data_IF_783221018626
#
_entry.id   IF_783221018626
#
_cell.length_a   1.000
_cell.length_b   1.000
_cell.length_c   1.000
_cell.angle_alpha   90.00
_cell.angle_beta   90.00
_cell.angle_gamma   90.00
#
_symmetry.space_group_name_H-M   'P 1'
#
loop_
_entity.id
_entity.type
_entity.pdbx_description
1 polymer ?
#
# COMPACT_ATOMS: atom_id res chain seq x y z
N UNK A 1 -74.96 -5.68 -20.55
CA UNK A 1 -74.32 -6.53 -19.52
C UNK A 1 -72.36 -6.20 -19.84
N UNK A 2 -71.78 -5.82 -19.38
CA UNK A 2 -70.61 -5.59 -20.34
C UNK A 2 -69.79 -4.88 -19.24
N UNK A 3 -69.64 -4.19 -18.53
CA UNK A 3 -68.75 -3.46 -17.34
C UNK A 3 -68.22 -4.01 -16.19
N UNK A 4 -68.47 -5.09 -15.72
CA UNK A 4 -68.06 -5.15 -14.26
C UNK A 4 -67.50 -6.81 -14.37
N UNK A 5 -67.25 -7.36 -15.17
CA UNK A 5 -66.30 -8.81 -15.34
C UNK A 5 -65.21 -8.38 -15.58
N UNK A 6 -64.58 -7.10 -15.75
CA UNK A 6 -63.22 -7.13 -16.55
C UNK A 6 -62.32 -6.62 -15.10
N UNK A 7 -63.19 -5.99 -14.34
CA UNK A 7 -62.41 -5.11 -13.18
C UNK A 7 -61.58 -6.38 -12.23
N UNK A 8 -62.83 -7.06 -11.94
CA UNK A 8 -62.15 -8.92 -11.00
C UNK A 8 -60.74 -9.75 -11.49
N UNK A 9 -60.26 -9.29 -12.83
CA UNK A 9 -59.34 -10.54 -13.67
C UNK A 9 -58.04 -9.63 -13.26
N UNK A 10 -58.38 -8.03 -13.44
CA UNK A 10 -57.05 -7.76 -13.14
C UNK A 10 -56.15 -6.77 -11.36
N UNK A 11 -56.98 -7.83 -10.84
CA UNK A 11 -56.90 -7.31 -8.91
C UNK A 11 -56.40 -8.69 -8.54
N UNK A 12 -56.22 -10.01 -9.62
CA UNK A 12 -55.32 -11.25 -8.98
C UNK A 12 -53.93 -11.21 -9.37
N UNK A 13 -52.98 -10.41 -9.57
CA UNK A 13 -51.54 -10.48 -10.11
C UNK A 13 -50.79 -9.26 -9.25
N UNK A 14 -51.03 -8.74 -8.22
CA UNK A 14 -50.65 -7.54 -7.27
C UNK A 14 -50.27 -7.91 -6.03
N UNK A 15 -49.74 -9.10 -5.62
CA UNK A 15 -49.54 -9.86 -4.62
C UNK A 15 -48.46 -9.45 -4.47
N UNK A 16 -48.02 -8.85 -3.68
CA UNK A 16 -45.96 -8.84 -3.23
C UNK A 16 -44.91 -9.02 -4.03
N UNK A 17 -44.74 -8.11 -5.07
CA UNK A 17 -43.33 -7.49 -5.39
C UNK A 17 -42.50 -6.68 -4.42
N UNK A 18 -41.87 -7.39 -3.77
CA UNK A 18 -41.57 -6.28 -2.35
C UNK A 18 -40.27 -5.43 -3.80
N UNK A 19 -40.33 -3.89 -3.66
CA UNK A 19 -39.72 -2.71 -4.57
C UNK A 19 -38.77 -2.86 -4.16
N UNK A 20 -37.33 -3.72 -4.19
CA UNK A 20 -36.34 -3.40 -3.90
C UNK A 20 -35.39 -2.17 -4.42
N UNK A 21 -34.83 -1.78 -3.27
CA UNK A 21 -33.88 -0.22 -3.69
C UNK A 21 -32.11 -0.97 -4.49
N UNK A 22 -31.68 -0.09 -5.84
CA UNK A 22 -30.53 -0.21 -6.05
C UNK A 22 -29.67 -0.46 -5.35
N UNK A 23 -28.57 -1.29 -4.92
CA UNK A 23 -27.46 -1.44 -3.87
C UNK A 23 -26.18 -0.04 -4.60
N UNK A 24 -26.67 0.40 -5.61
CA UNK A 24 -25.38 1.05 -6.43
C UNK A 24 -25.85 2.85 -6.17
N UNK A 25 -27.27 3.08 -6.24
CA UNK A 25 -27.60 4.42 -6.53
C UNK A 25 -28.68 4.34 -5.37
N UNK A 26 -29.95 3.54 -4.86
CA UNK A 26 -30.60 3.94 -3.78
C UNK A 26 -31.99 3.58 -4.88
N UNK A 27 -31.85 3.99 -6.04
CA UNK A 27 -33.39 4.11 -7.14
C UNK A 27 -34.19 2.51 -6.84
N UNK A 28 -35.13 2.96 -7.28
CA UNK A 28 -36.80 1.87 -7.08
C UNK A 28 -36.70 2.17 -8.69
N UNK A 29 -37.56 1.10 -9.70
CA UNK A 29 -37.71 -0.48 -8.73
C UNK A 29 -36.11 -0.74 -8.94
N UNK A 30 -35.62 -1.55 -8.37
CA UNK A 30 -34.12 -2.60 -8.31
C UNK A 30 -34.89 -4.05 -8.52
N UNK A 31 -34.23 -5.03 -9.44
CA UNK A 31 -34.15 -6.20 -10.15
C UNK A 31 -33.38 -6.84 -10.00
N UNK A 32 -32.70 -8.17 -9.67
CA UNK A 32 -31.57 -9.06 -9.94
C UNK A 32 -30.94 -8.94 -10.86
N UNK A 33 -29.89 -8.05 -11.42
CA UNK A 33 -29.10 -8.04 -13.04
C UNK A 33 -27.39 -8.18 -12.18
N UNK A 34 -26.79 -9.20 -13.08
CA UNK A 34 -25.61 -9.75 -13.07
C UNK A 34 -24.91 -9.81 -11.69
N UNK A 35 -26.32 -10.18 -10.78
CA UNK A 35 -25.16 -10.44 -9.44
C UNK A 35 -25.76 -9.85 -8.42
N UNK A 36 -26.32 -8.90 -8.36
CA UNK A 36 -26.73 -7.87 -7.78
C UNK A 36 -27.81 -7.06 -7.84
N UNK A 37 -28.87 -6.94 -6.80
CA UNK A 37 -30.47 -5.68 -6.59
C UNK A 37 -29.66 -4.40 -7.41
N UNK A 38 -30.10 -3.75 -8.73
CA UNK A 38 -30.03 -3.06 -9.18
C UNK A 38 -31.14 -2.53 -10.40
N UNK A 39 -31.05 -1.07 -10.54
CA UNK A 39 -31.77 -0.33 -11.32
C UNK A 39 -31.36 -0.59 -13.07
N UNK A 40 -32.73 -0.27 -13.61
CA UNK A 40 -31.66 -0.39 -15.19
C UNK A 40 -30.88 0.54 -15.56
N UNK A 41 -30.63 1.53 -15.11
CA UNK A 41 -29.69 2.44 -15.13
C UNK A 41 -28.73 1.92 -14.47
N UNK A 42 -27.93 1.39 -13.57
CA UNK A 42 -26.78 0.47 -13.20
C UNK A 42 -26.32 -0.61 -13.37
N UNK A 43 -27.39 -1.46 -13.89
CA UNK A 43 -27.46 -2.85 -14.89
C UNK A 43 -27.05 -2.04 -17.03
N UNK A 44 -27.54 -0.84 -17.00
CA UNK A 44 -26.59 -0.63 -18.57
C UNK A 44 -25.12 0.22 -18.65
N UNK A 45 -25.52 0.78 -16.92
CA UNK A 45 -23.68 1.31 -17.07
C UNK A 45 -22.98 0.10 -16.47
N UNK A 46 -23.15 -1.01 -15.62
CA UNK A 46 -22.34 -1.97 -15.71
C UNK A 46 -21.71 -2.78 -16.75
N UNK A 47 -22.64 -3.44 -17.68
CA UNK A 47 -22.45 -3.85 -18.89
C UNK A 47 -21.62 -2.95 -20.15
N UNK A 48 -22.01 -1.95 -20.12
CA UNK A 48 -21.37 -0.65 -21.07
C UNK A 48 -19.73 -0.50 -20.35
N UNK A 49 -19.62 -1.10 -19.24
CA UNK A 49 -18.15 -0.96 -18.87
C UNK A 49 -17.36 -2.25 -18.66
N UNK A 50 -18.28 -3.63 -17.94
CA UNK A 50 -17.74 -4.94 -18.17
C UNK A 50 -17.32 -5.33 -19.69
N UNK A 51 -17.68 -4.69 -20.52
CA UNK A 51 -16.72 -5.12 -21.91
C UNK A 51 -16.22 -4.17 -22.49
N UNK A 52 -15.58 -3.09 -22.11
CA UNK A 52 -14.39 -2.46 -22.09
C UNK A 52 -12.95 -2.75 -21.72
N UNK A 53 -11.89 -3.16 -23.06
CA UNK A 53 -10.97 -3.15 -22.34
C UNK A 53 -10.14 -2.51 -21.62
N UNK A 54 -10.89 -1.03 -21.00
CA UNK A 54 -10.36 0.01 -20.21
C UNK A 54 -11.29 0.39 -19.30
N UNK A 55 -11.17 -0.13 -18.21
CA UNK A 55 -11.90 0.70 -16.90
C UNK A 55 -11.65 2.33 -16.60
N UNK A 56 -13.04 2.71 -16.07
CA UNK A 56 -13.08 4.20 -15.74
C UNK A 56 -12.09 4.69 -15.02
N UNK A 57 -11.05 5.54 -14.91
CA UNK A 57 -10.23 6.29 -13.54
C UNK A 57 -10.65 6.94 -13.49
N UNK A 58 -10.72 7.06 -11.77
CA UNK A 58 -11.34 8.03 -10.83
C UNK A 58 -10.38 9.29 -10.40
N UNK A 59 -10.61 10.77 -10.52
CA UNK A 59 -10.17 12.04 -10.83
C UNK A 59 -9.74 12.41 -9.16
N UNK A 60 -10.56 11.35 -8.21
CA UNK A 60 -10.38 11.73 -6.73
C UNK A 60 -9.97 10.49 -6.11
N UNK A 61 -9.14 9.71 -6.92
CA UNK A 61 -8.51 8.28 -6.37
C UNK A 61 -9.59 7.38 -5.72
N UNK A 62 -11.07 7.34 -5.72
CA UNK A 62 -11.89 6.68 -4.92
C UNK A 62 -12.52 7.25 -3.87
N UNK A 63 -12.04 8.56 -3.58
CA UNK A 63 -12.87 9.81 -2.56
C UNK A 63 -13.69 10.04 -2.86
N UNK A 64 -14.31 10.26 -3.94
CA UNK A 64 -15.86 10.56 -4.17
C UNK A 64 -16.59 10.85 -3.00
N UNK A 65 -17.32 11.74 -2.39
CA UNK A 65 -18.05 12.28 -1.73
C UNK A 65 -19.73 12.17 -2.19
N UNK A 66 -20.41 11.45 -1.72
CA UNK A 66 -21.72 11.00 -2.06
C UNK A 66 -22.23 12.26 -3.01
N UNK A 67 -23.19 11.76 -3.67
CA UNK A 67 -23.34 10.32 -4.57
C UNK A 67 -22.13 10.04 -5.55
N UNK A 68 -21.64 8.78 -5.06
CA UNK A 68 -20.35 7.92 -6.26
C UNK A 68 -20.70 7.67 -7.30
N UNK A 69 -22.40 8.28 -7.68
CA UNK A 69 -22.79 7.76 -9.16
C UNK A 69 -21.87 8.94 -10.27
N UNK A 70 -21.37 10.13 -9.63
CA UNK A 70 -20.83 11.19 -10.81
C UNK A 70 -19.48 10.28 -11.29
N UNK A 71 -19.24 10.00 -10.62
CA UNK A 71 -17.57 9.54 -10.73
C UNK A 71 -17.88 8.43 -11.44
N UNK A 72 -17.17 7.81 -12.77
CA UNK A 72 -17.73 6.76 -13.27
C UNK A 72 -16.88 5.26 -12.80
N UNK A 73 -15.63 5.88 -12.20
CA UNK A 73 -14.52 4.85 -11.74
C UNK A 73 -15.35 4.23 -10.37
N UNK A 74 -15.73 5.55 -9.88
CA UNK A 74 -16.19 5.01 -8.04
C UNK A 74 -17.43 4.03 -8.19
N UNK A 75 -18.28 4.52 -9.19
CA UNK A 75 -19.87 3.82 -9.67
C UNK A 75 -18.98 2.41 -10.31
N UNK A 76 -18.41 2.18 -10.93
CA UNK A 76 -18.24 0.79 -11.93
C UNK A 76 -17.58 -0.46 -10.44
N UNK A 77 -16.71 0.49 -9.43
CA UNK A 77 -16.31 -0.26 -8.26
C UNK A 77 -17.06 -0.22 -7.55
N UNK A 78 -17.79 0.29 -7.15
CA UNK A 78 -19.01 0.15 -6.21
C UNK A 78 -20.37 -0.82 -7.31
N UNK A 79 -20.14 -1.26 -8.30
CA UNK A 79 -21.26 -2.51 -8.69
C UNK A 79 -20.39 -3.56 -8.49
N UNK A 80 -18.98 -3.89 -8.30
CA UNK A 80 -17.98 -5.22 -8.11
C UNK A 80 -18.60 -5.05 -6.71
N UNK A 81 -18.31 -4.34 -6.01
CA UNK A 81 -18.13 -4.50 -4.82
C UNK A 81 -19.74 -5.02 -4.04
N UNK A 82 -20.77 -4.72 -4.42
CA UNK A 82 -22.49 -5.21 -4.23
C UNK A 82 -22.05 -6.41 -5.23
N UNK A 83 -21.26 -7.36 -5.78
CA UNK A 83 -21.30 -8.44 -6.39
C UNK A 83 -21.67 -8.65 -7.65
N UNK A 84 -21.65 -7.66 -8.56
CA UNK A 84 -21.95 -7.38 -10.44
C UNK A 84 -20.61 -8.22 -10.57
N UNK A 85 -21.21 -9.42 -11.61
CA UNK A 85 -20.35 -10.15 -12.12
C UNK A 85 -19.87 -9.85 -13.79
N UNK A 86 -18.72 -9.25 -14.18
CA UNK A 86 -18.37 -9.34 -16.16
C UNK A 86 -18.60 -9.96 -16.32
N UNK A 87 -18.49 -11.79 -16.23
CA UNK A 87 -18.27 -12.83 -16.83
C UNK A 87 -20.25 -12.76 -17.23
N UNK A 88 -20.72 -12.65 -16.39
CA UNK A 88 -22.47 -12.86 -16.62
C UNK A 88 -22.83 -11.78 -17.45
N UNK A 89 -21.81 -10.66 -17.63
CA UNK A 89 -22.30 -9.90 -18.99
C UNK A 89 -21.78 -10.43 -20.66
N UNK A 90 -20.93 -11.68 -20.07
CA UNK A 90 -19.94 -11.68 -21.55
C UNK A 90 -21.02 -12.59 -22.28
N UNK A 91 -22.16 -13.73 -21.75
CA UNK A 91 -22.17 -14.34 -22.11
C UNK A 91 -23.62 -13.52 -23.01
N UNK A 92 -23.57 -13.58 -24.37
CA UNK A 92 -24.37 -13.20 -25.10
C UNK A 92 -25.72 -14.27 -24.89
N UNK A 93 -26.73 -13.79 -24.25
CA UNK A 93 -28.00 -14.57 -24.42
C UNK A 93 -28.45 -14.15 -25.51
N UNK A 94 -28.99 -14.84 -26.29
CA UNK A 94 -29.19 -14.94 -27.89
C UNK A 94 -30.68 -13.97 -28.55
N UNK A 95 -30.78 -13.59 -28.98
CA UNK A 95 -32.13 -13.19 -29.67
C UNK A 95 -31.71 -12.64 -31.11
N UNK A 96 -32.94 -13.76 -32.35
CA UNK A 96 -32.48 -14.05 -33.92
C UNK A 96 -32.67 -12.77 -34.46
N UNK A 97 -31.96 -12.86 -35.51
CA UNK A 97 -32.25 -12.05 -36.79
C UNK A 97 -32.97 -11.01 -36.69
N UNK A 98 -32.48 -9.92 -37.73
CA UNK A 98 -33.10 -9.82 -38.91
C UNK A 98 -32.20 -8.60 -39.96
N UNK A 99 -31.48 -9.46 -41.11
CA UNK A 99 -30.56 -8.73 -42.08
C UNK A 99 -31.29 -8.07 -42.47
N UNK A 100 -31.41 -6.60 -43.13
CA UNK A 100 -31.92 -5.56 -44.02
C UNK A 100 -30.62 -5.05 -44.52
N UNK A 101 -30.43 -5.26 -46.49
CA UNK A 101 -29.71 -4.24 -47.49
C UNK A 101 -29.23 -2.92 -47.14
N UNK A 102 -28.46 -2.17 -46.90
CA UNK A 102 -28.24 -1.20 -47.69
C UNK A 102 -28.46 -0.17 -46.86
N UNK A 103 -27.74 1.34 -47.11
CA UNK A 103 -26.80 1.43 -48.11
C UNK A 103 -26.35 2.77 -47.28
N UNK A 104 -24.94 3.26 -48.19
CA UNK A 104 -23.98 4.22 -47.64
C UNK A 104 -24.16 5.82 -47.64
N UNK A 105 -24.61 6.50 -46.71
CA UNK A 105 -24.29 8.18 -47.00
C UNK A 105 -23.40 8.36 -45.99
N UNK A 106 -22.34 9.65 -46.46
CA UNK A 106 -21.35 9.90 -45.43
C UNK A 106 -21.51 11.35 -45.12
N UNK A 107 -20.87 11.77 -43.85
CA UNK A 107 -20.19 13.25 -44.24
C UNK A 107 -21.19 13.81 -43.22
N UNK A 108 -20.89 14.01 -42.01
CA UNK A 108 -19.91 15.13 -41.52
C UNK A 108 -19.06 15.43 -40.61
N UNK A 109 -17.53 15.35 -40.44
CA UNK A 109 -16.76 15.59 -39.78
C UNK A 109 -16.82 17.33 -39.43
N UNK A 110 -16.73 17.76 -37.86
CA UNK A 110 -16.57 18.77 -37.25
C UNK A 110 -15.57 19.11 -36.26
N UNK A 111 -14.56 20.31 -36.27
CA UNK A 111 -13.20 20.08 -36.34
C UNK A 111 -12.95 19.44 -34.77
N UNK A 112 -11.67 19.26 -35.25
CA UNK A 112 -10.96 18.79 -33.73
C UNK A 112 -10.18 20.75 -33.36
N UNK A 113 -10.50 20.94 -32.13
CA UNK A 113 -9.93 22.24 -31.34
C UNK A 113 -8.43 21.62 -30.94
N UNK A 114 -7.41 21.54 -31.01
CA UNK A 114 -6.30 21.50 -30.36
C UNK A 114 -6.52 21.33 -29.34
N UNK A 115 -7.10 20.11 -28.19
CA UNK A 115 -6.88 19.62 -26.98
C UNK A 115 -5.72 20.00 -26.52
N UNK A 116 -4.98 21.09 -25.95
CA UNK A 116 -4.06 21.13 -25.12
C UNK A 116 -4.27 20.07 -23.97
N UNK A 117 -3.46 19.03 -23.78
CA UNK A 117 -3.19 18.28 -22.97
C UNK A 117 -3.28 18.74 -21.58
N UNK A 118 -4.45 18.33 -20.49
CA UNK A 118 -4.39 19.14 -19.35
C UNK A 118 -3.27 18.86 -18.77
N UNK A 119 -2.77 19.44 -17.60
CA UNK A 119 -1.51 18.41 -16.88
C UNK A 119 -1.41 16.68 -16.41
N UNK A 120 -3.15 16.62 -16.07
CA UNK A 120 -3.69 15.16 -15.97
C UNK A 120 -3.07 14.21 -16.72
N UNK A 121 -3.68 14.69 -18.26
CA UNK A 121 -3.27 13.53 -19.39
C UNK A 121 -1.69 13.11 -18.92
N UNK A 122 -0.93 13.54 -18.84
CA UNK A 122 0.47 13.36 -18.45
C UNK A 122 0.68 12.67 -17.28
N UNK A 123 -0.05 12.68 -16.42
CA UNK A 123 -0.02 11.98 -15.00
C UNK A 123 -0.48 10.84 -15.46
N UNK A 124 -1.18 10.86 -16.73
CA UNK A 124 -1.99 8.95 -16.53
C UNK A 124 -1.03 8.12 -17.11
N UNK A 125 0.39 8.59 -17.54
CA UNK A 125 1.71 7.81 -18.23
C UNK A 125 2.29 7.70 -16.75
N UNK A 126 2.29 8.00 -15.57
CA UNK A 126 2.89 7.89 -14.50
C UNK A 126 2.78 6.95 -13.78
N UNK A 127 1.44 6.25 -13.66
CA UNK A 127 1.17 4.92 -13.05
C UNK A 127 0.09 3.81 -13.69
N UNK A 128 0.88 2.92 -14.12
CA UNK A 128 0.49 1.83 -14.89
C UNK A 128 -0.07 0.76 -13.55
N UNK A 129 0.29 0.92 -12.47
CA UNK A 129 0.27 -0.10 -11.24
C UNK A 129 -1.04 -0.11 -10.74
N UNK A 130 -1.98 1.18 -11.00
CA UNK A 130 -3.42 1.05 -9.99
C UNK A 130 -3.99 0.78 -11.58
N UNK A 131 -4.30 0.39 -12.81
CA UNK A 131 -5.03 -0.61 -13.45
C UNK A 131 -5.08 -1.89 -13.40
N UNK A 132 -4.45 -2.78 -12.01
CA UNK A 132 -3.99 -3.99 -12.35
C UNK A 132 -4.90 -4.76 -10.84
N UNK A 133 -5.85 -4.50 -10.61
CA UNK A 133 -6.48 -5.38 -9.74
C UNK A 133 -7.22 -6.39 -9.98
N UNK A 134 -6.46 -7.09 -11.21
CA UNK A 134 -6.98 -8.25 -12.15
C UNK A 134 -5.59 -9.54 -11.87
N UNK A 135 -4.54 -9.72 -11.82
CA UNK A 135 -3.55 -10.50 -11.52
C UNK A 135 -2.74 -10.43 -10.06
N UNK A 136 -3.76 -10.94 -8.89
CA UNK A 136 -3.42 -10.80 -7.41
C UNK A 136 -2.14 -11.81 -6.86
N UNK A 137 -1.89 -12.69 -7.90
CA UNK A 137 -0.99 -13.50 -7.17
C UNK A 137 0.88 -13.48 -7.94
N UNK A 138 0.55 -13.15 -9.04
CA UNK A 138 1.63 -12.87 -9.50
C UNK A 138 2.48 -11.31 -9.21
N UNK A 139 1.94 -10.82 -8.77
CA UNK A 139 2.14 -9.08 -8.52
C UNK A 139 2.44 -9.20 -6.91
N UNK A 140 1.86 -9.97 -6.09
CA UNK A 140 2.11 -10.70 -4.49
C UNK A 140 3.59 -11.15 -4.26
N UNK A 141 3.89 -12.30 -4.71
CA UNK A 141 5.03 -12.66 -4.85
C UNK A 141 6.23 -12.06 -4.95
N UNK A 142 6.11 -11.53 -6.33
CA UNK A 142 7.04 -10.69 -6.90
C UNK A 142 7.34 -9.20 -6.43
N UNK A 143 6.53 -8.56 -5.70
CA UNK A 143 6.79 -7.41 -4.72
C UNK A 143 7.59 -8.06 -3.73
N UNK A 144 7.10 -9.02 -2.89
CA UNK A 144 8.03 -9.30 -1.43
C UNK A 144 9.24 -10.18 -1.96
N UNK A 145 9.68 -10.47 -3.42
CA UNK A 145 10.75 -10.89 -3.35
C UNK A 145 11.53 -9.38 -4.30
N UNK A 146 10.74 -8.42 -4.39
CA UNK A 146 11.56 -7.25 -4.35
C UNK A 146 12.08 -6.72 -3.40
N UNK A 147 11.38 -6.61 -2.68
CA UNK A 147 11.56 -6.30 -1.19
C UNK A 147 12.78 -6.96 -0.35
N UNK A 148 12.90 -8.25 -0.51
CA UNK A 148 13.88 -9.03 0.07
C UNK A 148 14.76 -8.59 -0.99
N UNK A 149 15.31 -8.19 -1.84
CA UNK A 149 16.50 -7.94 -2.60
C UNK A 149 16.46 -6.56 -1.96
N UNK A 150 15.79 -5.76 -1.95
CA UNK A 150 16.32 -4.65 -1.63
C UNK A 150 17.08 -4.68 -0.59
N UNK A 151 16.49 -5.47 0.91
CA UNK A 151 17.13 -5.23 1.99
C UNK A 151 18.34 -6.07 1.41
N UNK A 152 18.64 -7.50 1.35
CA UNK A 152 19.98 -7.66 1.25
C UNK A 152 20.94 -6.97 0.73
N UNK A 153 20.34 -6.15 -0.73
CA UNK A 153 21.32 -5.20 -1.23
C UNK A 153 21.93 -4.05 0.10
N UNK A 154 20.64 -3.85 0.57
CA UNK A 154 20.71 -2.23 1.58
C UNK A 154 21.91 -3.25 2.73
N UNK A 155 21.75 -4.23 3.15
CA UNK A 155 22.67 -5.47 3.66
C UNK A 155 24.17 -6.03 3.34
N UNK A 156 24.13 -6.11 2.08
CA UNK A 156 25.15 -6.71 1.02
C UNK A 156 26.97 -6.59 2.50
N UNK A 157 27.12 -7.88 1.95
CA UNK A 157 28.62 -8.35 2.47
C UNK A 157 29.53 -7.34 1.65
N UNK A 158 30.49 -6.14 2.10
CA UNK A 158 31.82 -6.21 1.51
C UNK A 158 32.86 -7.00 1.93
N UNK A 159 33.44 -7.48 1.04
CA UNK A 159 34.70 -8.33 1.50
C UNK A 159 35.40 -7.75 2.19
N UNK A 160 35.65 -6.25 2.24
CA UNK A 160 36.55 -5.33 3.10
C UNK A 160 35.91 -4.70 3.94
N UNK A 161 35.67 -5.56 5.03
CA UNK A 161 35.44 -4.86 5.88
C UNK A 161 36.57 -4.05 7.02
N UNK A 162 36.37 -2.83 6.75
CA UNK A 162 37.57 -2.14 7.51
C UNK A 162 37.53 -2.57 9.00
N UNK A 163 38.36 -2.92 9.80
CA UNK A 163 38.48 -2.72 11.13
C UNK A 163 37.38 -1.73 12.13
N UNK A 164 36.67 -1.82 12.90
CA UNK A 164 35.66 -1.21 13.34
C UNK A 164 36.69 0.31 14.49
N UNK A 165 37.80 -0.10 14.56
CA UNK A 165 37.89 1.41 14.45
C UNK A 165 39.10 2.38 13.74
N UNK A 166 38.92 1.98 12.42
CA UNK A 166 38.65 2.73 11.32
C UNK A 166 37.52 3.52 10.42
N UNK A 167 36.85 3.10 11.24
CA UNK A 167 35.01 3.88 11.31
C UNK A 167 35.07 4.88 11.08
N UNK A 168 35.53 6.28 10.29
CA UNK A 168 34.84 7.39 9.96
C UNK A 168 33.79 7.47 9.19
N UNK A 169 33.07 8.67 9.54
CA UNK A 169 31.78 9.27 9.53
C UNK A 169 31.55 10.27 9.28
N UNK A 170 30.38 11.03 8.72
CA UNK A 170 30.12 12.72 8.40
C UNK A 170 29.08 13.05 8.83
N UNK A 171 28.45 13.00 10.00
CA UNK A 171 26.73 13.44 10.08
C UNK A 171 26.62 15.00 9.95
N UNK A 172 27.31 16.35 8.78
CA UNK A 172 27.03 17.01 8.25
C UNK A 172 26.57 16.93 6.76
N UNK A 173 26.82 16.15 6.43
CA UNK A 173 25.63 15.56 5.18
C UNK A 173 24.49 15.64 5.17
N UNK A 174 24.06 16.13 3.45
CA UNK A 174 22.72 16.36 3.80
C UNK A 174 22.02 15.25 3.30
N UNK A 175 20.73 15.13 3.39
CA UNK A 175 20.22 13.64 3.26
C UNK A 175 19.90 13.66 1.52
N UNK A 176 19.59 14.99 1.11
CA UNK A 176 20.06 14.57 -0.32
C UNK A 176 21.30 14.22 -1.21
N UNK A 177 22.34 14.63 -0.75
CA UNK A 177 23.71 14.14 -0.80
C UNK A 177 23.41 12.81 -0.01
N UNK A 178 23.65 12.26 0.94
CA UNK A 178 23.31 10.58 1.08
C UNK A 178 22.68 10.04 -0.10
N UNK A 179 21.65 10.49 -0.17
CA UNK A 179 20.68 9.75 -1.27
C UNK A 179 21.46 9.44 -2.86
N UNK A 180 22.24 10.50 -3.50
CA UNK A 180 22.88 10.80 -4.33
C UNK A 180 24.04 10.08 -4.13
N UNK A 181 24.77 9.77 -3.43
CA UNK A 181 25.91 9.61 -3.26
C UNK A 181 25.91 8.60 -1.44
N UNK A 182 25.71 7.45 -1.27
CA UNK A 182 25.49 7.12 0.48
C UNK A 182 26.78 7.10 0.97
N UNK A 183 27.83 6.83 0.36
CA UNK A 183 29.18 6.45 0.77
C UNK A 183 29.70 7.59 1.19
N UNK A 184 29.38 8.90 0.98
CA UNK A 184 29.30 10.38 1.72
C UNK A 184 29.35 10.20 3.25
N UNK A 185 28.22 9.79 4.00
CA UNK A 185 28.38 9.63 5.65
C UNK A 185 29.18 8.66 6.16
N UNK A 186 29.50 7.45 5.55
CA UNK A 186 30.55 6.49 6.02
C UNK A 186 30.43 5.69 5.11
N UNK A 187 31.34 4.71 5.31
CA UNK A 187 32.09 3.44 4.79
C UNK A 187 30.92 2.57 4.65
N UNK A 188 30.58 2.00 3.81
CA UNK A 188 29.79 0.54 3.17
C UNK A 188 30.19 -0.61 4.39
N UNK A 189 29.28 -0.55 5.59
CA UNK A 189 30.20 -1.79 6.69
C UNK A 189 28.39 -2.57 6.60
N UNK A 190 28.81 -4.16 6.20
CA UNK A 190 27.45 -4.94 6.68
C UNK A 190 26.65 -4.74 7.62
N UNK A 191 25.40 -4.45 8.03
CA UNK A 191 24.58 -3.86 8.86
C UNK A 191 25.26 -5.03 9.92
N UNK A 192 25.12 -5.78 9.84
CA UNK A 192 25.54 -7.00 10.96
C UNK A 192 24.25 -7.58 11.91
N UNK A 193 22.61 -7.44 11.96
CA UNK A 193 22.12 -7.55 12.78
C UNK A 193 21.19 -9.34 12.17
N UNK A 194 21.89 -9.87 12.73
CA UNK A 194 21.92 -11.31 12.37
C UNK A 194 22.79 -12.12 13.59
N UNK A 195 21.75 -13.46 14.21
CA UNK A 195 22.39 -13.50 15.21
C UNK A 195 23.77 -14.00 15.41
N UNK A 196 24.87 -13.84 14.21
CA UNK A 196 26.25 -13.16 14.71
C UNK A 196 26.42 -12.05 15.51
N UNK A 197 25.89 -11.76 16.00
CA UNK A 197 25.95 -9.78 16.94
C UNK A 197 26.34 -9.81 17.60
N UNK A 198 27.52 -8.97 18.45
CA UNK A 198 28.91 -9.33 18.37
C UNK A 198 28.47 -8.77 20.14
N UNK A 199 28.80 -8.89 21.28
CA UNK A 199 28.66 -8.20 22.45
C UNK A 199 28.93 -6.99 22.40
N UNK A 200 28.15 -6.25 22.68
CA UNK A 200 27.96 -4.83 23.05
C UNK A 200 29.08 -4.53 24.03
N UNK A 201 30.10 -3.49 23.28
CA UNK A 201 31.31 -2.85 23.78
C UNK A 201 31.17 -1.35 24.36
N UNK A 202 30.96 -1.23 25.96
CA UNK A 202 30.42 0.71 26.22
C UNK A 202 31.58 1.10 25.97
N UNK A 203 33.09 1.04 25.92
CA UNK A 203 33.90 1.21 25.75
C UNK A 203 34.50 2.20 24.63
N UNK A 204 33.81 2.27 23.63
CA UNK A 204 34.22 2.61 21.89
C UNK A 204 33.53 4.41 21.99
N UNK A 205 34.56 5.62 22.10
CA UNK A 205 34.21 6.56 21.49
C UNK A 205 33.29 6.52 20.21
N UNK A 206 32.30 7.57 20.54
CA UNK A 206 31.42 8.03 19.72
C UNK A 206 30.09 6.92 19.19
N UNK A 207 29.75 5.84 20.09
CA UNK A 207 29.31 4.96 19.29
C UNK A 207 27.42 5.25 19.24
N UNK A 208 27.46 6.36 19.69
CA UNK A 208 25.81 7.06 18.67
C UNK A 208 25.83 7.70 17.56
N UNK A 209 26.90 8.55 17.50
CA UNK A 209 27.22 8.82 15.64
C UNK A 209 27.18 7.92 14.70
N UNK A 210 28.30 6.77 15.10
CA UNK A 210 28.67 5.63 14.19
C UNK A 210 27.21 4.43 14.17
N UNK A 211 26.32 4.40 15.11
CA UNK A 211 25.21 4.22 14.82
C UNK A 211 24.39 4.58 13.94
N UNK A 212 24.37 6.43 14.19
CA UNK A 212 23.14 6.89 13.71
C UNK A 212 23.61 7.15 12.27
N UNK A 213 25.13 7.24 11.92
CA UNK A 213 25.78 7.02 10.54
C UNK A 213 24.97 6.21 9.88
N UNK A 214 25.36 4.50 10.20
CA UNK A 214 25.24 3.24 9.66
C UNK A 214 24.19 3.16 8.88
N UNK A 215 22.85 3.55 10.19
CA UNK A 215 21.71 3.20 9.90
C UNK A 215 20.77 4.31 9.04
N UNK A 216 21.63 5.42 8.71
CA UNK A 216 21.45 6.62 7.72
C UNK A 216 21.77 5.73 6.37
N UNK A 217 23.54 5.42 6.23
CA UNK A 217 23.34 4.67 5.07
C UNK A 217 22.35 3.85 4.87
N UNK A 218 22.28 3.24 5.43
CA UNK A 218 21.13 1.97 5.66
C UNK A 218 19.66 2.39 4.58
N UNK A 219 19.06 3.40 5.20
CA UNK A 219 18.10 4.00 5.12
C UNK A 219 18.41 4.70 3.52
N UNK A 220 19.37 5.49 3.23
CA UNK A 220 19.67 5.86 1.92
C UNK A 220 19.60 5.17 0.99
N UNK A 221 19.94 3.98 0.93
CA UNK A 221 20.11 2.49 -0.05
C UNK A 221 18.72 1.96 -0.12
N UNK A 222 18.19 2.10 1.25
CA UNK A 222 16.47 1.29 1.13
C UNK A 222 15.79 2.43 0.60
N UNK A 223 15.83 3.86 0.73
CA UNK A 223 14.94 4.56 -0.18
C UNK A 223 15.56 5.27 -1.59
N UNK A 224 16.91 4.65 -1.66
CA UNK A 224 17.30 4.75 -3.13
C UNK A 224 16.68 3.27 -4.03
N UNK A 225 16.55 2.57 -3.49
CA UNK A 225 15.97 1.00 -4.23
C UNK A 225 14.46 1.11 -4.11
N UNK A 226 13.70 2.15 -3.63
CA UNK A 226 12.11 2.20 -3.21
C UNK A 226 11.64 2.94 -4.41
N UNK A 227 11.22 2.74 -5.77
CA UNK A 227 10.30 3.29 -6.75
C UNK A 227 10.07 4.32 -6.62
N UNK A 228 8.61 4.00 -5.76
CA UNK A 228 7.55 4.97 -5.05
C UNK A 228 7.63 6.46 -4.52
N UNK A 229 9.71 6.34 -4.10
CA UNK A 229 10.06 7.36 -3.00
C UNK A 229 10.48 8.68 -4.73
N UNK A 230 10.51 7.90 -5.70
CA UNK A 230 11.53 8.75 -6.40
C UNK A 230 10.42 9.41 -7.25
N UNK A 231 9.00 8.94 -7.27
CA UNK A 231 8.04 9.53 -7.94
C UNK A 231 7.50 11.12 -7.01
N UNK A 232 7.85 11.18 -6.01
CA UNK A 232 7.89 11.96 -5.23
C UNK A 232 8.72 13.82 -5.96
N UNK A 233 8.13 14.61 -5.77
CA UNK A 233 8.78 16.00 -5.97
C UNK A 233 10.24 16.46 -5.22
N UNK A 234 11.13 17.17 -5.88
CA UNK A 234 12.55 16.77 -4.74
C UNK A 234 12.17 17.79 -3.25
N UNK A 235 11.43 18.08 -3.29
CA UNK A 235 11.49 18.92 -1.53
C UNK A 235 9.86 17.81 -0.55
N UNK A 236 9.57 17.06 -1.69
CA UNK A 236 8.40 16.36 -0.67
C UNK A 236 9.43 14.73 -0.65
N UNK A 237 9.94 14.01 -1.90
CA UNK A 237 11.08 12.92 -1.38
C UNK A 237 12.09 14.11 -0.21
N UNK A 238 12.58 14.99 0.06
CA UNK A 238 14.00 15.47 1.52
C UNK A 238 13.13 15.42 2.47
N UNK A 239 12.01 15.75 2.89
CA UNK A 239 11.19 15.69 3.67
C UNK A 239 10.66 14.60 3.89
N UNK A 240 10.41 13.33 3.23
CA UNK A 240 9.70 12.36 3.04
C UNK A 240 11.00 11.18 3.91
N UNK A 241 12.51 11.82 3.21
CA UNK A 241 12.97 10.87 3.60
C UNK A 241 14.09 11.11 5.04
N UNK A 242 13.68 12.61 5.29
CA UNK A 242 14.47 13.11 6.71
C UNK A 242 13.74 12.30 7.52
N UNK A 243 12.26 12.15 7.52
CA UNK A 243 11.20 12.08 8.76
C UNK A 243 11.28 10.41 8.23
N UNK A 244 11.72 9.94 7.41
CA UNK A 244 12.19 7.94 7.02
C UNK A 244 12.41 7.78 7.23
N UNK A 245 13.40 8.25 7.50
CA UNK A 245 15.21 7.57 7.88
C UNK A 245 14.90 7.43 9.65
N UNK A 246 14.41 7.79 10.58
CA UNK A 246 14.06 7.87 11.87
C UNK A 246 13.48 6.53 12.15
N UNK A 247 12.11 6.50 11.66
CA UNK A 247 11.30 5.89 11.70
C UNK A 247 11.82 4.20 10.69
N UNK A 248 12.09 4.49 9.82
CA UNK A 248 12.57 2.86 9.29
C UNK A 248 14.00 2.31 9.92
N UNK A 249 14.92 3.38 10.54
CA UNK A 249 15.82 2.76 11.59
C UNK A 249 15.05 2.00 12.76
N UNK A 250 14.30 2.62 13.65
CA UNK A 250 13.86 2.32 14.59
C UNK A 250 13.19 0.58 14.08
N UNK A 251 12.17 0.32 13.58
CA UNK A 251 11.89 -0.95 12.76
C UNK A 251 12.31 -1.46 12.43
N UNK A 252 13.77 -1.20 12.08
CA UNK A 252 14.25 -2.60 11.53
C UNK A 252 15.15 -2.80 12.68
N UNK A 253 15.61 -1.79 13.70
CA UNK A 253 16.03 -2.63 14.94
C UNK A 253 15.27 -3.30 15.70
N UNK A 254 13.80 -2.92 15.86
CA UNK A 254 13.31 -3.67 16.87
C UNK A 254 12.72 -4.74 15.78
N UNK A 255 12.54 -5.20 14.89
CA UNK A 255 12.35 -6.45 14.29
C UNK A 255 13.43 -7.08 14.63
N UNK A 256 14.65 -6.88 13.96
CA UNK A 256 15.84 -7.49 14.19
C UNK A 256 15.93 -7.80 15.57
N UNK A 257 15.60 -7.37 16.66
CA UNK A 257 16.09 -7.37 18.02
C UNK A 257 15.02 -8.47 18.44
N UNK A 258 13.31 -8.16 17.73
CA UNK A 258 12.61 -9.37 17.58
C UNK A 258 13.69 -10.68 17.47
N UNK A 259 13.62 -10.82 16.09
CA UNK A 259 13.85 -11.87 15.60
C UNK A 259 14.94 -12.76 15.79
N UNK A 260 16.03 -12.06 16.66
CA UNK A 260 17.43 -12.52 17.08
C UNK A 260 16.97 -13.27 18.63
N UNK A 261 15.49 -12.54 19.31
CA UNK A 261 15.84 -12.76 20.36
C UNK A 261 16.79 -12.32 21.65
N UNK A 262 16.73 -10.95 21.35
CA UNK A 262 17.59 -10.41 22.07
C UNK A 262 16.75 -9.52 23.39
N UNK A 263 16.90 -10.19 24.49
CA UNK A 263 16.23 -9.32 25.80
C UNK A 263 16.61 -7.88 26.11
N UNK A 264 17.66 -7.49 25.41
CA UNK A 264 17.62 -6.10 25.25
C UNK A 264 17.15 -5.29 24.43
N UNK A 265 18.35 -4.44 23.17
CA UNK A 265 18.57 -4.04 22.10
C UNK A 265 19.70 -4.32 21.19
N UNK A 266 19.33 -4.42 19.96
CA UNK A 266 20.32 -4.17 18.89
C UNK A 266 20.76 -3.02 18.54
N UNK A 267 22.11 -2.54 18.49
CA UNK A 267 23.02 -1.78 17.71
C UNK A 267 23.00 -1.54 16.44
N UNK A 268 22.79 0.19 15.76
CA UNK A 268 22.99 -0.19 14.43
C UNK A 268 24.30 -0.50 13.92
N UNK A 269 25.14 -0.70 15.31
CA UNK A 269 26.50 -1.62 14.86
C UNK A 269 26.56 -3.44 14.51
N UNK A 270 25.05 -3.74 14.78
CA UNK A 270 25.22 -4.81 14.54
C UNK A 270 25.85 -5.55 16.30
N UNK A 271 25.40 -5.02 17.27
CA UNK A 271 25.99 -5.12 18.45
C UNK A 271 24.78 -5.57 19.37
N UNK A 272 24.70 -6.67 20.35
CA UNK A 272 23.42 -6.63 21.13
C UNK A 272 24.09 -6.41 22.45
N UNK A 273 22.80 -5.42 23.36
CA UNK A 273 22.77 -5.92 24.66
C UNK A 273 21.31 -6.37 24.91
N UNK A 274 22.38 -6.64 26.36
CA UNK A 274 20.91 -7.50 27.43
C UNK A 274 21.59 -6.48 28.62
N UNK A 275 20.16 -6.17 29.00
CA UNK A 275 20.63 -5.55 30.19
C UNK A 275 20.85 -6.74 31.33
N UNK A 276 21.73 -6.04 32.18
CA UNK A 276 22.72 -6.88 33.25
C UNK A 276 22.68 -6.22 34.35
N UNK A 277 22.61 -6.53 35.87
CA UNK A 277 22.80 -5.64 37.00
C UNK A 277 23.69 -4.69 37.46
N UNK A 278 25.27 -5.58 36.78
CA UNK A 278 26.36 -4.61 36.93
C UNK A 278 26.75 -4.31 35.06
N UNK A 279 25.77 -3.80 34.47
CA UNK A 279 25.12 -3.48 33.11
C UNK A 279 25.91 -1.71 33.43
N UNK A 280 26.33 -0.74 32.47
CA UNK A 280 26.60 0.54 32.42
C UNK A 280 24.78 0.83 32.51
N UNK A 281 24.39 2.17 33.94
CA UNK A 281 23.06 2.04 33.92
C UNK A 281 22.72 3.17 32.75
N UNK A 282 22.81 4.05 32.05
CA UNK A 282 22.32 4.65 30.72
C UNK A 282 22.04 3.51 30.07
N UNK A 283 22.61 2.06 29.70
CA UNK A 283 22.21 1.38 28.41
C UNK A 283 21.07 0.30 28.81
N UNK A 284 20.83 -0.08 30.38
CA UNK A 284 20.11 -0.52 31.35
C UNK A 284 19.14 0.20 30.96
N UNK A 285 19.10 1.60 31.23
CA UNK A 285 17.81 3.14 31.22
C UNK A 285 17.28 2.35 29.90
N UNK A 286 18.04 2.99 29.08
CA UNK A 286 17.70 2.84 27.23
C UNK A 286 16.88 1.23 26.97
N UNK A 287 17.39 0.40 28.03
CA UNK A 287 16.73 -0.90 27.55
C UNK A 287 15.87 -1.24 28.46
N UNK A 288 15.69 -0.68 29.15
CA UNK A 288 14.58 -0.58 30.03
C UNK A 288 13.20 0.18 29.36
N UNK A 289 13.71 1.58 28.91
CA UNK A 289 12.41 2.37 28.06
C UNK A 289 11.98 2.20 26.89
N UNK A 290 13.24 1.57 26.17
CA UNK A 290 12.82 1.38 25.06
C UNK A 290 12.24 0.08 24.67
N UNK A 291 12.32 -0.96 25.91
CA UNK A 291 12.82 -2.35 25.31
C UNK A 291 11.54 -3.42 26.41
N UNK A 292 10.73 -2.43 27.55
CA UNK A 292 10.03 -2.79 28.35
C UNK A 292 8.40 -3.13 27.35
N UNK A 293 7.91 -2.31 26.60
CA UNK A 293 7.05 -2.51 26.12
C UNK A 293 7.14 -2.97 25.04
N UNK A 294 8.33 -2.76 24.26
CA UNK A 294 8.66 -4.47 23.21
C UNK A 294 8.71 -5.50 23.41
N UNK A 295 9.47 -5.60 24.59
CA UNK A 295 9.30 -6.75 24.91
C UNK A 295 8.12 -7.52 25.66
N UNK A 296 7.21 -6.71 26.38
CA UNK A 296 6.50 -7.46 27.37
C UNK A 296 4.83 -7.71 26.75
N UNK A 297 4.62 -6.45 25.71
CA UNK A 297 3.66 -6.08 24.93
C UNK A 297 3.67 -6.19 23.24
N UNK A 298 4.29 -5.94 22.92
CA UNK A 298 4.66 -6.57 21.42
C UNK A 298 5.30 -7.54 20.84
N UNK A 299 6.28 -8.25 21.26
CA UNK A 299 6.75 -9.23 20.62
C UNK A 299 6.37 -10.78 21.19
N UNK A 300 5.79 -10.94 22.11
CA UNK A 300 4.64 -11.88 23.05
C UNK A 300 3.68 -11.78 22.11
N UNK A 301 3.16 -10.70 21.34
CA UNK A 301 1.71 -10.35 20.44
C UNK A 301 2.60 -11.27 19.08
N UNK A 302 3.55 -10.67 18.36
CA UNK A 302 4.49 -10.73 17.03
C UNK A 302 4.67 -12.83 17.08
N UNK A 303 4.97 -12.70 18.55
CA UNK A 303 4.92 -14.83 18.06
C UNK A 303 3.92 -15.44 18.51
N UNK A 304 2.97 -14.76 19.32
CA UNK A 304 1.44 -15.56 19.25
C UNK A 304 0.49 -16.01 17.67
N UNK A 305 1.01 -14.08 16.32
CA UNK A 305 0.51 -14.19 15.68
C UNK A 305 1.83 -14.82 14.21
N UNK A 306 3.07 -15.56 14.87
CA UNK A 306 4.01 -15.94 14.51
C UNK A 306 4.21 -15.41 13.02
N UNK A 307 4.16 -13.95 13.35
CA UNK A 307 4.98 -13.15 12.55
C UNK A 307 6.08 -13.38 11.43
N UNK A 308 5.75 -13.10 10.61
CA UNK A 308 6.81 -13.69 9.64
C UNK A 308 7.84 -12.79 9.00
N UNK A 309 9.01 -12.82 8.34
CA UNK A 309 9.59 -12.04 7.80
C UNK A 309 9.11 -11.14 6.77
N UNK A 310 8.24 -11.93 5.95
CA UNK A 310 7.60 -10.88 4.84
C UNK A 310 6.31 -9.97 5.16
N UNK A 311 5.61 -10.54 6.19
CA UNK A 311 4.31 -10.35 7.09
C UNK A 311 5.68 -8.74 7.54
N UNK A 312 6.28 -8.86 7.77
CA UNK A 312 7.19 -7.36 8.46
C UNK A 312 7.62 -6.82 7.28
N UNK A 313 7.92 -6.81 5.98
CA UNK A 313 8.45 -6.27 4.72
C UNK A 313 7.15 -5.46 4.49
N UNK A 314 6.43 -6.21 4.23
CA UNK A 314 5.01 -5.25 4.09
C UNK A 314 4.28 -4.13 4.44
N UNK A 315 4.75 -4.97 5.96
CA UNK A 315 3.95 -3.85 7.20
C UNK A 315 5.02 -3.03 7.21
N UNK A 316 6.43 -2.51 7.22
CA UNK A 316 7.86 -1.80 7.16
C UNK A 316 7.32 -0.81 5.89
N UNK A 317 6.64 -1.26 5.41
CA UNK A 317 6.49 -0.20 3.56
C UNK A 317 4.89 0.41 4.24
N UNK A 318 4.00 -0.36 4.95
CA UNK A 318 2.95 0.27 5.44
C UNK A 318 3.30 1.51 6.70
N UNK A 319 4.05 1.40 7.36
CA UNK A 319 4.65 2.28 8.08
C UNK A 319 5.47 3.26 7.74
N UNK A 320 5.94 2.85 6.92
CA UNK A 320 6.69 4.26 6.08
C UNK A 320 6.26 4.94 5.26
N UNK A 321 5.52 4.47 4.56
CA UNK A 321 4.26 5.52 3.91
C UNK A 321 2.88 5.63 4.43
N UNK A 322 3.01 5.86 6.23
CA UNK A 322 2.10 6.71 6.88
C UNK A 322 1.98 8.50 6.60
N UNK A 323 0.94 8.75 6.49
CA UNK A 323 0.59 10.00 6.10
C UNK A 323 0.98 10.70 7.87
N UNK A 324 2.24 11.36 7.87
CA UNK A 324 2.54 12.03 9.48
C UNK A 324 2.37 13.14 9.05
N UNK A 325 2.84 14.21 10.08
CA UNK A 325 3.00 15.47 10.04
C UNK A 325 4.27 15.93 9.33
N UNK A 326 4.30 15.30 8.00
CA UNK A 326 6.05 15.93 6.77
C UNK A 326 5.86 17.02 6.30
N UNK A 327 4.44 17.45 6.40
CA UNK A 327 4.31 18.92 5.79
C UNK A 327 4.47 18.28 4.07
N UNK A 328 3.83 17.27 3.63
CA UNK A 328 4.27 17.30 2.08
C UNK A 328 3.07 18.23 1.40
N UNK A 329 3.32 18.31 0.11
CA UNK A 329 2.56 18.83 -1.23
C UNK A 329 1.38 17.87 -0.97
N UNK A 330 0.07 18.33 -1.69
CA UNK A 330 -1.21 17.05 -1.70
C UNK A 330 -0.71 16.52 -3.17
N UNK A 331 0.27 16.45 -3.94
CA UNK A 331 0.41 15.53 -4.89
C UNK A 331 1.78 14.59 -4.07
N UNK A 332 2.20 15.11 -3.64
CA UNK A 332 3.38 14.03 -2.70
C UNK A 332 2.48 13.31 -1.93
N UNK A 333 1.60 13.62 -0.80
CA UNK A 333 0.71 13.06 -0.01
C UNK A 333 -0.20 12.29 -0.38
N UNK A 334 -0.89 12.69 -1.60
CA UNK A 334 -1.43 11.45 -2.70
C UNK A 334 -0.51 10.04 -3.37
N UNK A 335 0.58 10.33 -3.13
CA UNK A 335 1.91 9.07 -3.56
C UNK A 335 1.90 8.45 -2.65
N UNK A 336 2.11 9.19 -1.56
CA UNK A 336 2.08 8.16 -0.22
C UNK A 336 1.15 7.49 0.05
N UNK A 337 -0.16 8.11 0.17
CA UNK A 337 -1.38 7.34 0.56
C UNK A 337 -1.81 5.93 -0.43
N UNK A 338 -1.49 6.28 -1.55
CA UNK A 338 -1.65 5.92 -2.70
C UNK A 338 -0.87 4.09 -2.82
N UNK A 339 0.43 4.32 -2.39
CA UNK A 339 1.97 3.72 -1.96
C UNK A 339 1.36 3.03 -0.62
N UNK A 340 1.14 3.29 -0.10
CA UNK A 340 0.39 2.98 1.51
C UNK A 340 -0.57 1.42 1.32
N UNK A 341 -1.89 1.97 0.48
CA UNK A 341 -2.53 1.63 0.13
C UNK A 341 -2.45 -0.05 -0.72
N UNK A 342 -1.44 0.67 -1.37
CA UNK A 342 -0.77 -0.73 -2.46
C UNK A 342 -0.17 -2.15 -1.43
N UNK A 343 1.00 -1.61 -0.03
CA UNK A 343 1.00 -2.90 0.84
C UNK A 343 0.36 -3.02 1.89
N UNK A 344 -0.96 -2.11 2.27
CA UNK A 344 -2.23 -2.63 2.37
C UNK A 344 -2.84 -3.86 2.34
N UNK A 345 -2.88 -3.22 0.68
CA UNK A 345 -4.05 -4.44 0.72
C UNK A 345 -2.91 -5.45 0.25
N UNK A 346 -1.57 -5.66 0.13
CA UNK A 346 -1.46 -7.09 -0.02
C UNK A 346 -0.92 -7.51 1.74
N UNK A 347 -1.40 -6.94 2.70
CA UNK A 347 -0.95 -7.23 4.28
C UNK A 347 -2.09 -8.03 4.00
N UNK A 348 -3.22 -7.62 3.23
CA UNK A 348 -4.58 -8.35 3.78
C UNK A 348 -4.77 -9.50 2.79
N UNK A 349 -4.24 -9.70 2.15
CA UNK A 349 -4.47 -10.81 1.84
C UNK A 349 -4.19 -12.32 2.37
N UNK A 350 -5.49 -13.26 1.60
CA UNK A 350 -5.77 -14.49 2.46
C UNK A 350 -4.41 -15.41 3.34
N UNK A 351 -3.45 -15.36 2.76
CA UNK A 351 -2.34 -16.08 3.06
C UNK A 351 -2.08 -15.08 4.31
N UNK A 352 -1.94 -13.86 4.37
CA UNK A 352 -1.34 -13.27 6.15
C UNK A 352 -2.85 -13.32 6.80
N UNK A 353 -3.92 -13.19 6.59
CA UNK A 353 -5.29 -13.27 7.29
C UNK A 353 -5.55 -14.21 8.39
N UNK A 354 -4.75 -15.35 8.45
CA UNK A 354 -4.27 -16.05 9.74
C UNK A 354 -4.05 -15.33 10.97
N UNK A 355 -3.60 -14.21 10.46
CA UNK A 355 -2.90 -13.36 11.84
C UNK A 355 -3.21 -11.86 11.60
N UNK A 356 -3.74 -11.57 10.60
CA UNK A 356 -4.46 -10.41 10.64
C UNK A 356 -5.97 -9.87 11.47
N UNK A 357 -6.52 -10.90 11.78
CA UNK A 357 -7.80 -10.99 12.64
C UNK A 357 -7.33 -9.91 13.92
N UNK A 358 -6.32 -9.67 14.77
CA UNK A 358 -6.53 -9.58 15.75
C UNK A 358 -6.34 -7.87 15.55
N UNK A 359 -5.65 -7.09 14.39
CA UNK A 359 -5.33 -5.41 14.32
C UNK A 359 -7.26 -5.04 14.07
N UNK A 360 -8.24 -5.68 13.66
CA UNK A 360 -9.25 -5.10 13.43
C UNK A 360 -9.64 -4.78 15.01
N UNK A 361 -9.51 -5.37 16.18
CA UNK A 361 -10.39 -5.81 17.64
C UNK A 361 -9.24 -4.97 18.75
N UNK A 362 -8.18 -4.49 18.24
CA UNK A 362 -7.38 -3.43 19.17
C UNK A 362 -6.87 -2.30 18.26
N UNK A 363 -7.68 -1.00 18.77
CA UNK A 363 -7.43 0.23 18.83
C UNK A 363 -6.44 0.61 19.47
N UNK A 364 -4.74 0.57 18.37
CA UNK A 364 -3.65 1.09 18.57
C UNK A 364 -3.80 2.71 18.69
N UNK A 365 -4.02 3.32 19.83
CA UNK A 365 -4.42 4.55 19.87
C UNK A 365 -3.14 5.05 19.96
#
# INVERSE_FOLDING_TARGET
>A
MDVERTTRIRKRSLKNKRIHSCLICGSYPATFNYGALTCSVCKTFFLRHATRPHTPVCAEFGECGYPLIKCKACRYAKCLEVGMHPERAGKRSGCMRRKRHGTELGMNESPELPLLLTEHQRFAQVCPSTMLQAQRMDNLDSEIRCLIEIEKACSADSPWTPKMHEFSFDLSVTMMDILEQPQKICARVPLGLCNSATEFNPCRENMGGKCLARMMLYCADFFRETPEIWQLGHDDRRRFCLYGSMLLSQIQLYYHTFAIGCKGFLSGLGQRYDPRPDGPAGFNDIAGVCSYELHNLIFPALRRINFTYEEFLLWKMVVLFSPGPIGLSDEGAAIIRCTRRKYEAMLLEPRYLGNVRFFKNERFV
#
